data_IF_119917509616
#
_entry.id   IF_119917509616
#
_cell.length_a   1.000
_cell.length_b   1.000
_cell.length_c   1.000
_cell.angle_alpha   90.00
_cell.angle_beta   90.00
_cell.angle_gamma   90.00
#
_symmetry.space_group_name_H-M   'P 1'
#
loop_
_entity.id
_entity.type
_entity.pdbx_description
1 polymer ?
#
# COMPACT_ATOMS: atom_id res chain seq x y z
N UNK A 1 -10.67 -2.02 9.98
CA UNK A 1 -11.82 -2.08 9.67
C UNK A 1 -13.44 -0.71 9.63
N UNK A 2 -14.34 -1.02 9.10
CA UNK A 2 -15.51 0.06 9.29
C UNK A 2 -16.06 -0.39 10.78
N UNK A 3 -15.94 0.89 11.05
CA UNK A 3 -16.52 0.55 12.91
C UNK A 3 -18.15 0.57 12.92
N UNK A 4 -18.71 -0.12 13.90
CA UNK A 4 -19.80 -0.06 14.05
C UNK A 4 -20.18 1.26 15.38
N UNK A 5 -20.88 2.22 14.57
CA UNK A 5 -21.24 3.87 15.16
C UNK A 5 -22.50 3.43 16.13
N UNK A 6 -22.88 2.51 15.59
CA UNK A 6 -24.51 2.47 16.11
C UNK A 6 -24.65 0.99 16.33
N UNK A 7 -25.81 0.38 17.33
CA UNK A 7 -26.09 -0.89 17.73
C UNK A 7 -26.66 -1.48 16.80
N UNK A 8 -27.12 -0.62 15.65
CA UNK A 8 -28.09 -1.09 14.45
C UNK A 8 -27.50 -0.71 13.23
N UNK A 9 -26.61 -0.14 13.12
CA UNK A 9 -25.57 -0.38 12.14
C UNK A 9 -25.11 -1.14 11.50
N UNK A 10 -25.57 -1.49 10.31
CA UNK A 10 -25.29 -2.65 9.19
C UNK A 10 -23.87 -2.32 8.21
N UNK A 11 -24.16 -0.87 7.68
CA UNK A 11 -23.10 -0.19 6.79
C UNK A 11 -22.85 1.10 6.95
N UNK A 12 -22.28 1.61 6.09
CA UNK A 12 -21.54 3.02 6.69
C UNK A 12 -20.49 3.55 5.40
N UNK A 13 -21.11 4.99 4.97
CA UNK A 13 -20.35 5.69 4.10
C UNK A 13 -19.00 6.32 4.36
N UNK A 14 -18.05 6.47 4.09
CA UNK A 14 -16.76 7.30 3.87
C UNK A 14 -17.04 8.15 3.37
N UNK A 15 -17.28 9.49 3.98
CA UNK A 15 -17.71 11.11 3.83
C UNK A 15 -16.17 11.32 3.18
N UNK A 16 -15.32 11.50 3.74
CA UNK A 16 -14.04 12.16 3.51
C UNK A 16 -12.96 10.90 4.22
N UNK A 17 -11.78 11.44 3.62
CA UNK A 17 -10.24 10.69 4.32
C UNK A 17 -9.79 11.96 4.57
N UNK A 18 -9.71 11.85 6.18
CA UNK A 18 -8.92 12.78 6.84
C UNK A 18 -7.12 13.26 6.58
N UNK A 19 -6.60 11.61 6.62
CA UNK A 19 -5.22 11.04 5.97
C UNK A 19 -5.19 10.72 4.93
N UNK A 20 -3.65 10.74 4.55
CA UNK A 20 -3.79 10.00 2.77
C UNK A 20 -2.09 9.08 2.92
N UNK A 21 -2.19 7.98 2.03
CA UNK A 21 -1.52 6.96 1.78
C UNK A 21 0.30 7.92 2.09
N UNK A 22 0.90 7.30 3.28
CA UNK A 22 2.00 7.55 3.54
C UNK A 22 1.99 8.13 4.95
N UNK A 23 0.67 8.69 5.11
CA UNK A 23 0.58 10.05 6.71
C UNK A 23 0.80 9.37 7.70
N UNK A 24 1.71 9.94 8.58
CA UNK A 24 1.94 9.19 9.99
C UNK A 24 0.29 9.73 10.52
N UNK A 25 -0.24 8.69 11.36
CA UNK A 25 -1.21 8.21 12.48
C UNK A 25 -1.12 8.28 13.65
N UNK A 26 -1.20 8.78 14.90
CA UNK A 26 -1.09 8.58 16.33
C UNK A 26 -2.54 7.92 16.46
N UNK A 27 -2.54 7.12 18.13
CA UNK A 27 -3.86 6.76 18.19
C UNK A 27 -4.62 8.08 18.74
N UNK A 28 -5.91 7.63 18.40
CA UNK A 28 -7.13 8.79 19.09
C UNK A 28 -7.09 9.86 18.15
N UNK A 29 -6.39 9.98 17.03
CA UNK A 29 -6.19 10.87 15.93
C UNK A 29 -7.33 10.46 14.90
N UNK A 30 -8.17 11.58 14.14
CA UNK A 30 -9.40 11.43 13.12
C UNK A 30 -8.81 10.86 12.12
N UNK A 31 -8.97 9.83 11.98
CA UNK A 31 -8.53 9.36 10.03
C UNK A 31 -9.02 9.38 9.32
N UNK A 32 -11.13 9.54 9.04
CA UNK A 32 -11.69 9.64 8.24
C UNK A 32 -13.19 10.08 8.97
N UNK A 33 -14.28 10.39 8.14
CA UNK A 33 -15.25 10.93 8.49
C UNK A 33 -16.86 9.33 7.75
N UNK A 34 -17.51 9.16 8.34
CA UNK A 34 -18.19 8.33 8.26
C UNK A 34 -19.90 8.66 8.53
N UNK A 35 -20.45 8.44 7.44
CA UNK A 35 -21.56 8.80 7.48
C UNK A 35 -22.30 7.84 7.88
N UNK A 36 -23.32 7.81 8.61
CA UNK A 36 -24.39 6.31 9.30
C UNK A 36 -25.42 7.26 9.01
N UNK A 37 -26.89 6.04 8.69
CA UNK A 37 -27.91 6.61 8.90
C UNK A 37 -28.50 7.49 10.57
N UNK A 38 -27.49 7.68 11.51
CA UNK A 38 -27.71 7.82 12.74
C UNK A 38 -27.19 9.69 12.07
N UNK A 39 -26.10 10.06 12.23
CA UNK A 39 -25.16 11.05 12.12
C UNK A 39 -24.00 10.67 11.43
N UNK A 40 -22.90 11.78 11.16
CA UNK A 40 -22.04 11.77 10.57
C UNK A 40 -20.73 11.87 11.67
N UNK A 41 -19.70 10.65 11.86
CA UNK A 41 -19.15 10.50 13.05
C UNK A 41 -17.74 10.55 12.21
N UNK A 42 -17.09 10.94 12.92
CA UNK A 42 -15.15 10.88 12.97
C UNK A 42 -14.76 9.63 13.30
N UNK A 43 -14.12 8.87 12.95
CA UNK A 43 -13.48 7.50 12.98
C UNK A 43 -12.27 8.00 13.96
N UNK A 44 -11.86 7.59 14.97
CA UNK A 44 -10.40 7.56 15.25
C UNK A 44 -9.09 6.77 15.33
N UNK A 45 -8.51 7.13 14.84
CA UNK A 45 -7.29 5.59 15.05
C UNK A 45 -7.21 4.68 16.07
N UNK A 46 -7.12 3.73 16.05
CA UNK A 46 -6.65 2.82 17.15
C UNK A 46 -5.72 2.17 17.68
N UNK A 47 -4.40 2.61 16.65
CA UNK A 47 -2.91 2.31 16.84
C UNK A 47 -2.31 3.31 16.22
N UNK A 48 -1.13 3.83 17.01
CA UNK A 48 -0.01 4.55 15.96
C UNK A 48 0.64 3.97 14.84
N UNK A 49 0.58 4.62 13.79
CA UNK A 49 1.56 4.22 12.82
C UNK A 49 1.46 5.28 11.48
N UNK A 50 1.41 3.94 10.20
CA UNK A 50 1.38 5.25 9.03
C UNK A 50 0.40 4.33 8.29
N UNK A 51 -0.75 5.29 7.22
CA UNK A 51 -1.75 4.98 6.35
C UNK A 51 -0.64 4.18 5.11
N UNK A 52 -0.87 2.66 4.78
CA UNK A 52 -0.49 2.23 3.70
C UNK A 52 -1.36 2.21 2.72
N UNK A 53 -2.34 1.98 2.66
CA UNK A 53 -3.54 1.78 1.94
C UNK A 53 -4.84 2.23 2.01
N UNK A 54 -5.60 2.22 0.91
CA UNK A 54 -6.88 2.90 1.50
C UNK A 54 -7.91 2.12 0.05
N UNK A 55 -9.12 0.91 0.78
CA UNK A 55 -9.44 0.26 -0.54
C UNK A 55 -11.07 0.41 -0.75
N UNK A 56 -11.61 1.61 0.34
CA UNK A 56 -12.71 2.13 0.51
C UNK A 56 -12.58 3.75 0.35
N UNK A 57 -12.83 4.39 -0.87
CA UNK A 57 -12.39 5.25 -1.28
C UNK A 57 -14.02 6.36 -0.88
N UNK A 58 -13.04 7.79 -0.61
CA UNK A 58 -14.64 8.62 -0.46
C UNK A 58 -15.83 8.64 -1.75
N UNK A 59 -17.33 8.68 -0.69
CA UNK A 59 -18.42 8.38 -1.42
C UNK A 59 -18.60 6.93 -1.66
N UNK A 60 -17.75 6.40 -0.89
CA UNK A 60 -17.90 4.56 -1.09
C UNK A 60 -18.75 4.27 0.18
N UNK A 61 -19.97 2.98 0.44
CA UNK A 61 -19.99 2.47 1.12
C UNK A 61 -19.45 1.16 1.61
N UNK A 62 -19.21 1.08 3.05
CA UNK A 62 -18.53 -0.51 3.27
C UNK A 62 -19.86 -1.36 4.34
N UNK A 63 -19.93 -2.36 4.77
CA UNK A 63 -20.26 -2.85 5.47
C UNK A 63 -19.75 -3.00 6.95
N UNK A 64 -19.89 -3.08 8.07
CA UNK A 64 -19.56 -2.97 9.18
C UNK A 64 -18.65 -4.18 9.20
N UNK A 65 -17.31 -4.30 9.61
CA UNK A 65 -16.54 -4.87 10.04
C UNK A 65 -15.28 -5.14 8.33
N UNK A 66 -16.14 -4.45 7.52
CA UNK A 66 -15.13 -4.50 6.23
C UNK A 66 -13.80 -4.13 6.54
N UNK A 67 -13.24 -4.30 5.41
CA UNK A 67 -11.63 -3.78 5.30
C UNK A 67 -11.72 -2.40 4.62
N UNK A 68 -11.38 -1.13 5.28
CA UNK A 68 -11.56 -0.11 4.84
C UNK A 68 -10.04 0.67 4.33
N UNK A 69 -8.72 0.33 4.98
CA UNK A 69 -7.55 0.60 4.78
C UNK A 69 -6.36 -0.17 5.38
N UNK A 70 -5.30 0.03 5.85
CA UNK A 70 -4.21 -0.57 5.87
C UNK A 70 -3.39 0.19 6.66
N UNK A 71 -3.13 0.13 8.29
CA UNK A 71 -2.25 0.68 8.63
C UNK A 71 -1.13 -0.15 9.04
N UNK A 72 0.14 0.35 9.16
CA UNK A 72 1.42 -0.17 9.13
C UNK A 72 2.02 0.70 10.17
N UNK A 73 2.99 -0.16 11.49
CA UNK A 73 3.86 0.36 12.34
C UNK A 73 4.84 1.44 11.93
N UNK A 74 5.58 1.17 10.50
CA UNK A 74 6.85 1.74 10.59
C UNK A 74 6.23 2.03 8.49
N UNK A 75 7.29 3.32 8.49
CA UNK A 75 6.79 3.59 7.21
C UNK A 75 7.91 2.83 6.21
N UNK A 76 8.96 1.78 6.38
CA UNK A 76 9.15 0.93 5.54
C UNK A 76 8.69 -0.31 5.19
N UNK A 77 7.86 -0.67 6.29
CA UNK A 77 6.69 -1.37 5.95
C UNK A 77 5.36 -1.19 4.86
N UNK A 78 5.60 -0.10 4.84
CA UNK A 78 4.54 0.66 3.30
C UNK A 78 5.32 0.29 2.12
N UNK A 79 6.43 0.52 2.11
CA UNK A 79 7.25 -0.12 0.57
C UNK A 79 7.16 -1.11 0.43
N UNK A 80 7.55 -2.20 1.69
CA UNK A 80 7.47 -3.65 1.69
C UNK A 80 6.14 -3.90 0.91
N UNK A 81 4.76 -3.89 1.48
CA UNK A 81 3.87 -3.82 1.11
C UNK A 81 3.58 -3.45 -0.29
N UNK A 82 3.91 -2.26 -0.73
CA UNK A 82 3.65 -2.14 -2.20
C UNK A 82 4.55 -2.81 -3.25
N UNK A 83 5.54 -3.53 -2.89
CA UNK A 83 6.70 -3.98 -3.31
C UNK A 83 5.97 -5.40 -3.89
N UNK A 84 5.29 -6.05 -2.77
CA UNK A 84 4.81 -7.57 -2.48
C UNK A 84 3.34 -7.58 -3.37
N UNK A 85 2.20 -6.21 -3.28
CA UNK A 85 1.65 -6.10 -4.13
C UNK A 85 1.60 -5.95 -5.87
N UNK A 86 2.61 -5.61 -5.80
CA UNK A 86 2.89 -5.48 -7.45
C UNK A 86 3.58 -7.02 -7.95
N UNK A 87 4.60 -7.72 -7.43
CA UNK A 87 4.73 -9.02 -7.23
C UNK A 87 3.94 -10.19 -7.39
N UNK A 88 2.37 -10.23 -6.62
CA UNK A 88 1.79 -11.26 -7.00
C UNK A 88 0.82 -11.00 -7.96
N UNK A 89 0.79 -9.98 -8.74
CA UNK A 89 0.47 -9.80 -10.13
C UNK A 89 1.54 -10.30 -11.51
N UNK A 90 2.31 -10.73 -11.28
CA UNK A 90 3.31 -11.70 -11.77
C UNK A 90 3.56 -12.94 -12.19
N UNK A 91 2.58 -13.65 -11.30
CA UNK A 91 2.53 -14.99 -11.29
C UNK A 91 1.62 -15.95 -11.66
N UNK A 92 0.92 -15.57 -13.06
CA UNK A 92 0.15 -15.88 -14.04
C UNK A 92 1.02 -16.56 -15.49
N UNK A 93 1.75 -15.39 -15.81
CA UNK A 93 2.38 -15.42 -17.42
C UNK A 93 3.94 -15.57 -17.50
N UNK A 94 4.60 -16.45 -16.94
CA UNK A 94 5.89 -16.18 -17.17
C UNK A 94 5.82 -18.11 -17.48
N UNK A 95 5.63 -19.17 -17.88
CA UNK A 95 6.27 -20.20 -18.80
C UNK A 95 6.89 -19.93 -20.05
N UNK A 96 7.89 -19.17 -20.03
CA UNK A 96 8.85 -18.93 -21.43
C UNK A 96 10.06 -19.04 -21.14
N UNK A 97 10.62 -20.27 -20.94
CA UNK A 97 12.19 -20.53 -21.43
C UNK A 97 13.13 -19.81 -21.23
N UNK A 98 13.87 -19.80 -19.83
CA UNK A 98 15.34 -19.56 -18.84
C UNK A 98 16.43 -21.26 -19.56
N UNK A 99 16.91 -21.03 -20.42
CA UNK A 99 17.95 -21.75 -21.31
C UNK A 99 19.13 -20.58 -21.03
N UNK A 100 19.86 -20.45 -19.75
CA UNK A 100 21.65 -19.98 -19.56
C UNK A 100 21.55 -18.14 -19.81
N UNK A 101 22.18 -17.75 -19.35
CA UNK A 101 23.23 -16.66 -18.91
C UNK A 101 23.90 -16.55 -17.97
N UNK A 102 25.24 -16.91 -18.22
CA UNK A 102 26.40 -17.05 -16.92
C UNK A 102 27.59 -16.88 -17.60
N UNK A 103 28.59 -15.97 -17.27
CA UNK A 103 29.71 -15.67 -17.74
C UNK A 103 29.58 -14.54 -18.44
N UNK A 104 31.02 -13.74 -18.65
CA UNK A 104 31.81 -13.31 -17.73
C UNK A 104 32.30 -12.04 -17.79
N UNK A 105 32.53 -10.81 -16.85
CA UNK A 105 33.29 -9.94 -16.56
C UNK A 105 34.38 -9.75 -17.13
N UNK A 106 34.67 -8.53 -17.62
CA UNK A 106 36.26 -7.65 -17.55
C UNK A 106 36.68 -7.07 -18.90
N UNK A 107 36.64 -6.09 -19.49
CA UNK A 107 37.14 -5.22 -20.43
C UNK A 107 38.59 -4.76 -19.73
N UNK A 108 39.86 -5.10 -19.98
CA UNK A 108 41.06 -4.37 -19.95
C UNK A 108 41.75 -4.69 -21.39
N UNK A 109 42.46 -3.80 -21.76
CA UNK A 109 43.30 -2.55 -21.54
C UNK A 109 43.72 -2.18 -23.06
N UNK A 110 43.79 -1.00 -23.76
CA UNK A 110 43.89 -0.49 -24.91
C UNK A 110 45.30 0.66 -24.99
N UNK A 111 46.26 0.19 -24.60
CA UNK A 111 47.86 1.07 -25.82
C UNK A 111 48.65 0.87 -25.76
N UNK A 112 49.50 -0.09 -26.78
CA UNK A 112 50.79 0.32 -27.55
C UNK A 112 51.20 -0.03 -28.62
N UNK A 113 51.71 1.05 -29.41
CA UNK A 113 52.85 1.40 -30.50
C UNK A 113 53.41 -0.32 -30.90
N UNK A 114 53.21 -0.17 -32.32
CA UNK A 114 55.10 0.57 -32.99
C UNK A 114 54.40 -0.79 -34.41
N UNK A 115 55.63 0.39 -35.28
CA UNK A 115 55.27 -0.07 -36.60
C UNK A 115 56.29 -1.19 -37.13
N UNK A 116 56.48 -1.73 -38.00
CA UNK A 116 57.78 -2.37 -38.85
C UNK A 116 56.97 -2.37 -39.96
N UNK A 117 58.35 -2.32 -41.19
CA UNK A 117 58.22 -2.22 -42.74
C UNK A 117 58.43 -3.47 -43.32
#
# INVERSE_FOLDING_TARGET
FMPALSSTMSEGKVVSWLKSVGDSIEAGEAIMVVESDKADMDVEAFDDGYLADIFVTEGQMADVGAPVGLIVPNEADILTYLNNSHNNNQNDDQNINGAASTATTTTTDSADDATAT
#
